data_IF_163645768234
#
_entry.id   IF_163645768234
#
_cell.length_a   1.000
_cell.length_b   1.000
_cell.length_c   1.000
_cell.angle_alpha   90.00
_cell.angle_beta   90.00
_cell.angle_gamma   90.00
#
_symmetry.space_group_name_H-M   'P 1'
#
loop_
_entity.id
_entity.type
_entity.pdbx_description
1 polymer ?
#
# COMPACT_ATOMS: atom_id res chain seq x y z
N UNK A 1 32.86 77.28 30.49
CA UNK A 1 31.39 76.61 30.91
C UNK A 1 31.70 76.02 29.60
N UNK A 2 31.90 74.86 29.15
CA UNK A 2 31.32 74.33 28.04
C UNK A 2 30.63 72.88 28.17
N UNK A 3 29.92 72.71 26.96
CA UNK A 3 28.70 71.87 27.74
C UNK A 3 29.04 70.68 27.43
N UNK A 4 28.56 70.06 28.02
CA UNK A 4 29.25 68.17 27.88
C UNK A 4 28.47 67.70 26.75
N UNK A 5 29.34 66.60 26.26
CA UNK A 5 28.55 65.80 24.88
C UNK A 5 27.69 64.81 25.37
N UNK A 6 26.29 64.54 24.30
CA UNK A 6 25.13 64.11 24.48
C UNK A 6 26.03 62.75 24.39
N UNK A 7 25.01 61.33 25.15
CA UNK A 7 25.67 60.05 24.43
C UNK A 7 24.80 59.44 23.54
N UNK A 8 25.25 58.85 22.40
CA UNK A 8 25.04 57.98 21.76
C UNK A 8 23.81 57.02 21.87
N UNK A 9 22.78 56.30 21.09
CA UNK A 9 21.77 55.23 21.24
C UNK A 9 22.53 53.93 21.20
N UNK A 10 22.57 53.08 22.63
CA UNK A 10 23.06 51.89 21.80
C UNK A 10 22.06 50.98 21.52
N UNK A 11 22.47 50.29 20.03
CA UNK A 11 21.67 49.37 19.56
C UNK A 11 21.73 47.82 20.04
N UNK A 12 20.50 47.05 20.41
CA UNK A 12 20.59 46.02 20.82
C UNK A 12 21.38 44.95 19.83
N UNK A 13 22.21 44.32 20.58
CA UNK A 13 22.18 43.01 19.56
C UNK A 13 21.48 42.02 19.22
N UNK A 14 21.38 41.47 17.96
CA UNK A 14 20.62 40.38 17.55
C UNK A 14 20.35 39.21 18.18
N UNK A 15 19.48 38.83 18.75
CA UNK A 15 19.25 37.54 19.55
C UNK A 15 19.72 36.04 18.36
N UNK A 16 20.17 35.25 19.07
CA UNK A 16 20.70 34.32 17.73
C UNK A 16 19.40 33.29 17.50
N UNK A 17 19.11 33.35 16.30
CA UNK A 17 17.94 32.66 15.54
C UNK A 17 18.55 31.40 15.52
N UNK A 18 17.22 30.67 15.83
CA UNK A 18 17.69 28.92 16.34
C UNK A 18 17.18 28.42 14.87
N UNK A 19 18.53 28.12 14.01
CA UNK A 19 18.52 27.35 12.95
C UNK A 19 17.32 25.72 12.91
N UNK A 20 16.37 26.02 12.49
CA UNK A 20 15.66 24.56 12.10
C UNK A 20 16.61 23.54 11.62
N UNK A 21 16.59 22.38 12.20
CA UNK A 21 17.46 21.27 11.81
C UNK A 21 17.56 20.87 10.16
N UNK A 22 18.03 20.58 9.46
CA UNK A 22 18.02 20.69 7.64
C UNK A 22 17.05 19.41 7.82
N UNK A 23 16.06 19.42 6.79
CA UNK A 23 14.91 18.24 6.31
C UNK A 23 16.34 17.01 6.29
N UNK A 24 15.90 15.68 6.49
CA UNK A 24 16.61 14.55 6.57
C UNK A 24 16.81 14.19 4.68
N UNK A 25 17.44 13.52 4.86
CA UNK A 25 17.73 13.23 3.42
C UNK A 25 16.66 12.51 2.61
N UNK A 26 15.88 12.45 2.11
CA UNK A 26 14.96 11.36 1.50
C UNK A 26 15.41 10.06 1.15
N UNK A 27 15.05 8.99 1.36
CA UNK A 27 15.29 7.86 1.15
C UNK A 27 15.74 7.43 -0.54
N UNK A 28 16.37 6.89 -0.66
CA UNK A 28 16.62 6.46 -2.18
C UNK A 28 15.98 5.51 -2.63
N UNK A 29 15.18 5.24 -1.77
CA UNK A 29 13.98 4.24 -2.03
C UNK A 29 12.54 4.51 -0.82
N UNK A 30 11.59 5.14 -1.40
CA UNK A 30 10.58 5.43 -0.80
C UNK A 30 9.80 4.41 -0.18
N UNK A 31 10.12 2.98 -0.79
CA UNK A 31 9.51 2.10 -0.24
C UNK A 31 10.65 1.33 0.89
N UNK A 32 11.11 1.15 1.54
CA UNK A 32 11.95 0.46 2.45
C UNK A 32 11.92 -0.75 2.74
N UNK A 33 12.39 -2.47 2.35
CA UNK A 33 12.43 -3.47 2.75
C UNK A 33 12.13 -3.50 4.55
N UNK A 34 11.65 -4.41 4.98
CA UNK A 34 11.23 -4.74 6.33
C UNK A 34 12.05 -5.91 6.98
N UNK A 35 11.77 -6.17 8.23
CA UNK A 35 12.54 -7.29 8.72
C UNK A 35 11.21 -8.71 7.93
N UNK A 36 11.80 -9.07 7.35
CA UNK A 36 11.37 -10.81 7.20
C UNK A 36 11.02 -10.57 5.42
N UNK A 37 10.95 -9.33 4.77
CA UNK A 37 10.66 -8.50 3.65
C UNK A 37 11.41 -7.69 2.90
N UNK A 38 12.63 -8.61 1.97
CA UNK A 38 13.37 -7.69 1.07
C UNK A 38 12.81 -7.07 0.19
N UNK A 39 11.47 -7.05 0.04
CA UNK A 39 10.82 -6.89 -1.39
C UNK A 39 11.23 -7.05 -3.15
N UNK A 40 12.06 -8.30 -3.08
CA UNK A 40 12.62 -8.60 -4.09
C UNK A 40 11.70 -9.93 -4.87
N UNK A 41 11.57 -10.02 -5.64
CA UNK A 41 10.48 -11.15 -6.25
C UNK A 41 11.56 -11.68 -7.33
N UNK A 42 12.19 -12.94 -7.16
CA UNK A 42 13.06 -13.90 -8.37
C UNK A 42 12.17 -14.81 -9.03
N UNK A 43 11.40 -15.63 -8.51
CA UNK A 43 10.45 -16.60 -9.06
C UNK A 43 9.36 -16.80 -8.20
N UNK A 44 8.44 -15.16 -9.17
CA UNK A 44 7.04 -15.59 -8.66
C UNK A 44 6.21 -17.18 -9.09
N UNK A 45 6.58 -18.62 -9.51
CA UNK A 45 6.04 -19.15 -9.23
C UNK A 45 4.86 -19.52 -10.34
N UNK A 46 4.08 -20.01 -10.31
CA UNK A 46 2.74 -19.52 -10.95
C UNK A 46 1.24 -19.07 -10.17
N UNK A 47 0.08 -18.71 -10.85
CA UNK A 47 -1.35 -18.29 -9.62
C UNK A 47 -1.49 -19.26 -9.36
N UNK A 48 -1.56 -19.25 -7.60
CA UNK A 48 -2.04 -20.14 -6.50
C UNK A 48 -0.94 -20.94 -6.39
N UNK A 49 0.64 -20.66 -6.70
CA UNK A 49 1.50 -21.61 -6.49
C UNK A 49 2.83 -20.34 -6.80
N UNK A 50 2.91 -19.46 -6.23
CA UNK A 50 4.52 -18.12 -5.69
C UNK A 50 4.62 -19.31 -4.33
N UNK A 51 5.62 -19.53 -3.99
CA UNK A 51 6.86 -19.88 -2.97
C UNK A 51 6.46 -19.00 -2.07
N UNK A 52 6.60 -20.18 -1.17
CA UNK A 52 6.43 -19.18 0.28
C UNK A 52 7.87 -17.87 0.71
N UNK A 53 8.74 -17.87 -0.43
CA UNK A 53 9.74 -17.30 -0.11
C UNK A 53 10.28 -16.00 -0.87
N UNK A 54 8.97 -15.75 -1.86
CA UNK A 54 8.08 -14.93 -2.69
C UNK A 54 6.82 -14.31 -1.33
N UNK A 55 6.58 -14.68 -0.71
CA UNK A 55 5.35 -14.03 -0.10
C UNK A 55 6.39 -13.58 1.28
N UNK A 56 5.53 -12.44 1.76
CA UNK A 56 5.43 -11.70 3.16
C UNK A 56 4.14 -11.58 3.85
N UNK A 57 4.89 -12.11 4.83
CA UNK A 57 4.00 -11.51 6.12
C UNK A 57 3.64 -10.16 6.18
N UNK A 58 2.32 -9.42 6.02
CA UNK A 58 1.80 -8.30 6.77
C UNK A 58 1.16 -8.11 8.30
N UNK A 59 1.10 -6.71 8.52
CA UNK A 59 0.36 -6.47 10.12
C UNK A 59 -0.72 -7.19 9.80
N UNK A 60 -1.47 -7.78 9.52
CA UNK A 60 -2.71 -8.82 9.97
C UNK A 60 -2.57 -10.67 10.04
N UNK A 61 -2.27 -10.87 10.31
CA UNK A 61 -2.49 -12.78 10.21
C UNK A 61 -3.81 -12.57 10.12
N UNK A 62 -3.88 -14.14 9.10
CA UNK A 62 -2.63 -15.04 8.66
C UNK A 62 -1.95 -14.46 7.50
N UNK A 63 -2.59 -13.46 6.63
CA UNK A 63 -2.00 -12.49 5.94
C UNK A 63 -0.74 -12.57 5.15
N UNK A 64 -0.76 -12.79 3.96
CA UNK A 64 0.70 -12.48 3.11
C UNK A 64 0.42 -11.92 1.82
N UNK A 65 1.05 -11.47 1.27
CA UNK A 65 1.37 -10.71 -0.28
C UNK A 65 2.76 -11.42 -0.77
N UNK A 66 3.06 -11.31 -2.05
CA UNK A 66 4.41 -11.12 -2.74
C UNK A 66 4.93 -10.32 -2.27
N UNK A 67 6.76 -10.20 -2.55
CA UNK A 67 7.39 -9.15 -1.51
C UNK A 67 7.37 -7.96 -2.27
N UNK A 68 7.58 -7.58 -3.34
CA UNK A 68 7.36 -6.34 -3.75
C UNK A 68 5.97 -6.04 -3.69
N UNK A 69 4.95 -6.55 -3.59
CA UNK A 69 3.63 -6.24 -3.35
C UNK A 69 3.56 -5.60 -1.71
N UNK A 70 4.34 -6.71 -0.45
CA UNK A 70 4.26 -6.42 0.73
C UNK A 70 4.99 -4.92 0.71
N UNK A 71 6.02 -4.26 0.65
CA UNK A 71 6.79 -3.70 0.55
C UNK A 71 5.70 -1.97 0.18
N UNK A 72 5.05 -2.25 -0.84
CA UNK A 72 4.03 -0.85 -0.54
C UNK A 72 2.78 -1.14 -0.52
N UNK A 73 2.56 -2.24 0.38
CA UNK A 73 1.45 -2.05 0.90
C UNK A 73 1.16 -1.93 2.14
N UNK A 74 2.78 -2.19 3.50
CA UNK A 74 2.93 -1.75 4.85
C UNK A 74 2.96 -0.19 4.53
N UNK A 75 3.62 0.66 3.68
CA UNK A 75 3.66 1.96 4.01
C UNK A 75 1.97 2.57 3.80
N UNK A 76 1.33 1.79 2.62
CA UNK A 76 -0.13 2.32 2.49
C UNK A 76 -0.97 2.47 3.89
N UNK A 77 -0.49 1.08 4.56
CA UNK A 77 -1.29 0.76 6.37
C UNK A 77 -0.83 1.16 6.99
N UNK A 78 0.54 2.45 7.02
CA UNK A 78 1.13 2.93 7.59
C UNK A 78 0.36 4.26 7.63
N UNK A 79 0.46 4.85 6.68
CA UNK A 79 -0.69 5.88 6.25
C UNK A 79 -2.16 5.94 6.39
N UNK A 80 -2.53 5.18 6.58
CA UNK A 80 -3.93 4.48 7.11
C UNK A 80 -4.26 4.89 8.22
N UNK A 81 -3.21 4.25 9.36
CA UNK A 81 -3.53 3.87 10.41
C UNK A 81 -3.32 5.69 11.09
N UNK A 82 -2.23 6.40 10.89
CA UNK A 82 -2.15 7.44 10.78
C UNK A 82 -3.17 8.31 11.23
N UNK A 83 -4.29 8.24 9.79
CA UNK A 83 -5.20 9.01 9.28
C UNK A 83 -6.40 8.53 10.33
N UNK A 84 -6.76 7.25 10.81
CA UNK A 84 -8.17 6.56 11.11
C UNK A 84 -7.82 6.22 12.51
N UNK A 85 -6.66 6.26 12.79
CA UNK A 85 -6.20 5.66 14.37
C UNK A 85 -6.12 3.33 14.51
N UNK A 86 -6.70 3.06 13.23
CA UNK A 86 -6.52 1.58 13.50
C UNK A 86 -5.94 1.37 12.19
N UNK A 87 -5.43 -0.07 11.99
CA UNK A 87 -4.60 -0.63 10.37
C UNK A 87 -5.97 -1.03 9.62
N UNK A 88 -5.61 -0.69 8.54
CA UNK A 88 -6.34 -1.16 7.07
C UNK A 88 -7.15 -2.70 7.67
N UNK A 89 -8.10 -2.94 8.17
CA UNK A 89 -8.71 -4.28 7.97
C UNK A 89 -8.71 -5.16 6.76
N UNK A 90 -8.14 -5.96 6.31
CA UNK A 90 -7.93 -7.47 5.13
C UNK A 90 -9.11 -8.60 6.64
N UNK A 91 -9.65 -8.91 5.17
CA UNK A 91 -10.67 -10.22 4.76
C UNK A 91 -9.61 -11.36 3.79
N UNK A 92 -8.85 -10.95 3.16
CA UNK A 92 -7.84 -11.74 1.97
C UNK A 92 -6.50 -11.22 1.96
N UNK A 93 -5.51 -12.29 1.56
CA UNK A 93 -4.49 -11.75 0.63
C UNK A 93 -3.76 -12.78 -0.35
N UNK A 94 -2.86 -13.21 -0.20
CA UNK A 94 -2.47 -14.49 -1.24
C UNK A 94 -3.54 -15.37 -0.58
N UNK A 95 -3.57 -16.18 -2.26
CA UNK A 95 -4.53 -17.36 -2.31
C UNK A 95 -4.33 -18.26 -2.94
N UNK A 96 -4.04 -19.73 -2.41
CA UNK A 96 -3.22 -21.17 -3.16
C UNK A 96 -4.64 -21.18 -4.64
N UNK A 97 -4.04 -22.02 -5.42
CA UNK A 97 -4.71 -23.01 -6.33
C UNK A 97 -5.97 -23.53 -6.11
N UNK A 98 -5.81 -24.25 -4.56
CA UNK A 98 -6.31 -25.16 -3.57
C UNK A 98 -7.99 -24.27 -3.26
N UNK A 99 -7.36 -23.45 -2.57
CA UNK A 99 -8.36 -22.69 -1.82
C UNK A 99 -9.20 -21.41 -3.01
N UNK A 100 -8.72 -21.02 -4.19
CA UNK A 100 -9.33 -20.47 -5.02
C UNK A 100 -10.41 -21.44 -5.94
N UNK A 101 -10.03 -23.10 -5.88
CA UNK A 101 -10.76 -24.17 -6.21
C UNK A 101 -12.23 -24.64 -5.30
N UNK A 102 -11.61 -24.31 -4.49
CA UNK A 102 -12.96 -24.23 -3.02
C UNK A 102 -13.85 -23.34 -3.43
N UNK A 103 -13.18 -22.17 -3.15
CA UNK A 103 -14.05 -20.49 -3.31
C UNK A 103 -14.93 -20.66 -4.66
N UNK A 104 -14.48 -20.83 -5.87
CA UNK A 104 -14.83 -21.41 -7.02
C UNK A 104 -16.14 -22.62 -6.80
N UNK A 105 -16.00 -23.19 -5.89
CA UNK A 105 -17.26 -24.39 -5.92
C UNK A 105 -18.10 -23.79 -5.22
N UNK A 106 -18.33 -22.68 -4.05
CA UNK A 106 -18.88 -21.96 -3.72
C UNK A 106 -19.68 -20.94 -3.82
N UNK A 107 -18.87 -19.91 -4.76
CA UNK A 107 -18.96 -18.94 -5.64
C UNK A 107 -19.24 -18.46 -7.01
N UNK A 108 -19.98 -19.84 -7.61
CA UNK A 108 -19.24 -20.13 -9.14
C UNK A 108 -19.33 -18.61 -9.50
N UNK A 109 -20.24 -17.90 -9.73
CA UNK A 109 -20.31 -16.36 -10.07
C UNK A 109 -19.10 -15.49 -9.48
N UNK A 110 -19.09 -15.21 -8.89
CA UNK A 110 -18.35 -14.22 -8.40
C UNK A 110 -16.81 -14.70 -8.04
N UNK A 111 -16.25 -15.65 -7.86
CA UNK A 111 -14.91 -16.14 -7.71
C UNK A 111 -14.04 -16.12 -8.76
N UNK A 112 -12.96 -15.51 -9.63
CA UNK A 112 -12.27 -16.01 -10.44
C UNK A 112 -11.95 -17.61 -10.90
N UNK A 113 -11.74 -18.05 -12.28
CA UNK A 113 -11.06 -19.41 -12.37
C UNK A 113 -10.24 -19.69 -11.65
N UNK A 114 -9.70 -21.02 -11.10
CA UNK A 114 -8.49 -20.89 -10.42
C UNK A 114 -7.57 -20.96 -11.38
N UNK A 115 -6.56 -20.26 -10.85
CA UNK A 115 -5.16 -19.88 -11.79
C UNK A 115 -5.32 -18.50 -12.55
N UNK A 116 -6.48 -17.65 -12.53
CA UNK A 116 -6.83 -16.55 -12.59
C UNK A 116 -7.43 -15.16 -12.11
N UNK A 117 -6.65 -15.35 -10.57
CA UNK A 117 -7.07 -14.62 -9.59
C UNK A 117 -5.63 -14.06 -9.08
N UNK A 118 -5.99 -12.72 -9.22
CA UNK A 118 -4.58 -11.98 -8.13
C UNK A 118 -3.86 -11.93 -7.23
N UNK A 119 -5.08 -12.19 -5.97
CA UNK A 119 -4.77 -13.19 -4.93
C UNK A 119 -3.69 -14.47 -5.22
N UNK A 120 -4.02 -15.32 -6.54
CA UNK A 120 -2.95 -16.29 -6.47
C UNK A 120 -1.63 -16.01 -6.96
N UNK A 121 -1.53 -14.63 -7.21
CA UNK A 121 -0.03 -14.01 -7.69
C UNK A 121 0.24 -13.28 -6.06
N UNK A 122 -0.33 -13.24 -5.35
CA UNK A 122 -0.06 -12.61 -3.93
C UNK A 122 -0.49 -11.06 -4.76
N UNK A 123 -0.91 -10.57 -5.36
CA UNK A 123 -1.18 -9.18 -5.73
C UNK A 123 -2.70 -8.50 -5.53
N UNK A 124 -3.27 -9.29 -4.74
CA UNK A 124 -4.53 -8.60 -4.27
C UNK A 124 -4.47 -8.88 -2.98
N UNK A 125 -5.43 -7.89 -2.57
CA UNK A 125 -6.27 -8.05 -0.90
C UNK A 125 -7.54 -7.71 -1.10
N UNK A 126 -8.29 -8.47 0.05
CA UNK A 126 -9.55 -7.78 0.42
C UNK A 126 -9.55 -6.98 1.30
N UNK A 127 -10.27 -5.98 1.38
CA UNK A 127 -10.16 -4.83 2.50
C UNK A 127 -11.75 -5.51 3.44
N UNK A 128 -12.38 -5.02 4.76
CA UNK A 128 -13.14 -4.93 5.45
C UNK A 128 -14.25 -4.24 4.83
N UNK A 129 -15.59 -4.36 5.17
CA UNK A 129 -17.12 -3.66 4.66
C UNK A 129 -16.58 -2.30 4.83
N UNK A 130 -16.44 -2.20 5.92
CA UNK A 130 -16.55 -0.58 7.02
C UNK A 130 -15.72 0.74 5.88
N UNK A 131 -14.81 -0.09 4.75
CA UNK A 131 -14.05 0.69 3.71
C UNK A 131 -14.31 0.79 2.72
N UNK A 132 -15.79 -0.11 2.51
CA UNK A 132 -16.19 0.18 1.05
C UNK A 132 -17.09 1.80 0.40
N UNK A 133 -17.03 2.57 1.67
CA UNK A 133 -17.99 3.96 1.00
C UNK A 133 -16.90 4.79 2.11
N UNK A 134 -17.46 6.51 2.04
CA UNK A 134 -17.45 7.19 2.95
C UNK A 134 -15.62 7.64 3.21
N UNK A 135 -15.62 8.66 4.19
CA UNK A 135 -14.13 9.14 4.20
C UNK A 135 -13.13 8.05 3.89
N UNK A 136 -12.90 6.40 4.47
CA UNK A 136 -11.85 5.31 4.07
C UNK A 136 -11.91 5.06 2.84
N UNK A 137 -12.79 4.71 1.82
CA UNK A 137 -12.84 4.64 0.70
C UNK A 137 -12.24 5.74 -0.03
N UNK A 138 -12.77 7.19 0.45
CA UNK A 138 -12.19 8.30 -0.32
C UNK A 138 -10.73 8.58 -0.32
N UNK A 139 -10.03 8.15 0.61
CA UNK A 139 -9.42 8.07 1.19
C UNK A 139 -7.91 6.92 0.53
N UNK A 140 -8.71 5.97 0.57
CA UNK A 140 -7.62 4.64 0.09
C UNK A 140 -7.88 5.29 -1.25
N UNK A 141 -9.13 5.41 -1.88
CA UNK A 141 -8.89 6.15 -3.72
C UNK A 141 -7.57 6.85 -4.00
N UNK A 142 -7.93 8.45 -3.26
CA UNK A 142 -6.39 9.08 -3.38
C UNK A 142 -5.42 8.66 -3.12
N UNK A 143 -5.12 7.49 -1.90
CA UNK A 143 -3.93 8.04 -1.64
C UNK A 143 -3.04 6.51 -2.19
N UNK A 144 -4.03 5.64 -2.14
CA UNK A 144 -3.61 4.25 -2.47
C UNK A 144 -2.62 4.12 -3.80
N UNK A 145 -3.35 4.52 -5.01
CA UNK A 145 -2.25 4.91 -5.77
C UNK A 145 -0.86 5.47 -5.64
N UNK A 146 -0.77 6.29 -5.10
CA UNK A 146 0.85 6.77 -4.23
C UNK A 146 1.90 5.20 -3.91
N UNK A 147 1.22 4.26 -3.38
CA UNK A 147 1.63 3.19 -3.47
C UNK A 147 1.87 2.20 -3.97
N UNK A 148 0.83 2.47 -5.51
CA UNK A 148 0.98 1.43 -6.36
C UNK A 148 -0.65 0.29 -6.23
N UNK A 149 -1.29 0.79 -5.20
CA UNK A 149 -2.36 -0.06 -4.94
C UNK A 149 -4.10 0.66 -5.12
N UNK A 150 -4.74 -0.40 -5.58
CA UNK A 150 -6.59 0.72 -6.30
C UNK A 150 -7.31 -1.00 -6.55
N UNK A 151 -7.90 -0.17 -6.09
CA UNK A 151 -9.73 -1.09 -6.65
C UNK A 151 -9.63 -0.89 -8.01
N UNK A 152 -9.06 -1.82 -8.67
CA UNK A 152 -8.82 -1.47 -10.05
C UNK A 152 -10.38 -1.22 -10.96
N UNK A 153 -10.31 -0.66 -12.19
CA UNK A 153 -11.41 0.26 -12.73
C UNK A 153 -12.70 -1.32 -13.19
N UNK A 154 -12.21 -2.37 -13.66
CA UNK A 154 -13.25 -3.56 -13.33
C UNK A 154 -14.17 -3.52 -12.55
N UNK A 155 -13.51 -3.67 -11.17
CA UNK A 155 -14.37 -3.74 -9.97
C UNK A 155 -14.88 -2.68 -9.19
N UNK A 156 -15.04 -1.35 -9.95
CA UNK A 156 -15.69 -0.61 -9.58
C UNK A 156 -17.21 -0.69 -9.79
N UNK A 157 -17.95 0.47 -9.32
CA UNK A 157 -19.54 0.34 -9.84
C UNK A 157 -19.60 0.77 -11.40
N UNK A 158 -20.23 -0.45 -12.24
CA UNK A 158 -20.28 -0.11 -13.76
C UNK A 158 -19.74 -0.38 -14.35
N UNK A 159 -18.47 -1.17 -13.84
CA UNK A 159 -16.95 -1.31 -14.61
C UNK A 159 -17.64 -2.88 -15.38
N UNK A 160 -16.27 -3.02 -16.05
CA UNK A 160 -16.76 -4.41 -16.97
C UNK A 160 -16.66 -6.08 -16.20
N UNK A 161 -16.63 -5.92 -14.92
CA UNK A 161 -16.50 -7.43 -13.76
C UNK A 161 -17.44 -6.62 -12.92
N UNK A 162 -18.01 -7.90 -11.56
CA UNK A 162 -18.39 -7.73 -10.73
C UNK A 162 -18.27 -6.03 -10.05
N UNK A 163 -19.38 -6.11 -9.54
CA UNK A 163 -18.92 -4.64 -8.61
C UNK A 163 -17.97 -5.32 -7.10
N UNK A 164 -16.94 -5.31 -6.91
CA UNK A 164 -15.80 -5.67 -5.61
C UNK A 164 -15.45 -4.69 -4.85
N UNK A 165 -16.20 -3.97 -4.32
CA UNK A 165 -15.37 -2.96 -3.63
C UNK A 165 -14.14 -3.33 -2.24
N UNK A 166 -14.32 -4.61 -1.81
CA UNK A 166 -13.58 -5.22 -1.08
C UNK A 166 -12.22 -5.34 -1.77
N UNK A 167 -11.80 -5.39 -3.33
CA UNK A 167 -10.92 -5.84 -3.77
C UNK A 167 -10.06 -5.01 -3.98
N UNK A 168 -8.65 -5.16 -3.77
CA UNK A 168 -7.34 -4.02 -4.48
C UNK A 168 -6.24 -4.84 -4.56
N UNK A 169 -6.10 -4.22 -5.78
CA UNK A 169 -4.56 -4.78 -6.47
C UNK A 169 -3.28 -4.61 -6.28
N UNK A 170 -2.09 -4.42 -6.57
CA UNK A 170 -0.86 -4.13 -6.42
C UNK A 170 -0.78 -3.94 -8.08
N UNK A 171 -1.30 -2.79 -8.68
CA UNK A 171 -1.54 -2.52 -10.52
C UNK A 171 -0.14 -2.87 -10.98
N UNK A 172 1.00 -2.12 -10.86
CA UNK A 172 2.34 -2.28 -11.56
C UNK A 172 2.69 -3.80 -11.78
N UNK A 173 2.81 -4.31 -10.90
CA UNK A 173 2.69 -5.99 -10.90
C UNK A 173 1.68 -6.53 -11.85
N UNK A 174 0.35 -6.18 -11.71
CA UNK A 174 -0.63 -6.96 -12.16
C UNK A 174 -0.83 -6.70 -13.76
N UNK A 175 -0.39 -5.43 -13.65
CA UNK A 175 -0.52 -5.09 -15.51
C UNK A 175 0.82 -5.53 -15.86
N UNK A 176 1.99 -5.60 -15.27
CA UNK A 176 3.09 -6.54 -15.67
C UNK A 176 3.06 -8.22 -16.29
N UNK A 177 2.04 -8.47 -15.22
CA UNK A 177 1.08 -10.22 -15.88
C UNK A 177 0.29 -9.56 -17.29
N UNK A 178 -0.44 -9.24 -17.29
CA UNK A 178 -1.21 -8.30 -18.13
C UNK A 178 -0.39 -8.44 -19.88
N UNK A 179 0.68 -7.55 -19.55
CA UNK A 179 1.32 -6.76 -20.76
C UNK A 179 2.03 -8.94 -21.29
N UNK A 180 2.25 -9.86 -20.42
CA UNK A 180 2.59 -11.31 -20.62
C UNK A 180 1.69 -12.13 -21.08
N UNK A 181 0.80 -11.93 -20.65
CA UNK A 181 -0.78 -12.51 -21.60
C UNK A 181 -0.76 -13.80 -19.91
N UNK A 182 -0.03 -13.16 -18.68
CA UNK A 182 -0.18 -14.61 -18.12
C UNK A 182 -1.33 -14.11 -16.77
N UNK A 183 -2.02 -12.67 -17.30
CA UNK A 183 -3.26 -12.34 -16.74
C UNK A 183 -4.20 -12.51 -17.69
#
# INVERSE_FOLDING_TARGET
MAPEPTPEPVNPSPEPVEVAPAPEPTPANPFPPYPGCDGVVTEPGTNGRVPASELCDIWQDPFHVRADAAVRLEPLNDAYEKTFGEPLCLTGGYRSYEEQVRLKSQKPTLAATPGRSNHGWGLAVDICDYSYAGERWDWLKEHGPEFGWDNPPWARRGGEGPYEPWHWEYTEAVDALRAQGLE
#
